data_IF_076761648087
#
_entry.id   IF_076761648087
#
_cell.length_a   1.000
_cell.length_b   1.000
_cell.length_c   1.000
_cell.angle_alpha   90.00
_cell.angle_beta   90.00
_cell.angle_gamma   90.00
#
_symmetry.space_group_name_H-M   'P 1'
#
loop_
_entity.id
_entity.type
_entity.pdbx_description
1 polymer ?
#
# COMPACT_ATOMS: atom_id res chain seq x y z
N UNK A 1 -5.48 -6.76 -18.04
CA UNK A 1 -6.03 -5.45 -17.52
C UNK A 1 -4.97 -5.48 -15.89
N UNK A 2 -4.59 -4.22 -15.50
CA UNK A 2 -4.07 -4.63 -14.42
C UNK A 2 -4.60 -3.61 -12.98
N UNK A 3 -4.82 -3.65 -11.76
CA UNK A 3 -5.37 -3.08 -10.90
C UNK A 3 -4.05 -2.45 -10.27
N UNK A 4 -3.77 -1.29 -10.16
CA UNK A 4 -2.57 -0.26 -9.32
C UNK A 4 -3.28 0.28 -7.92
N UNK A 5 -2.52 0.01 -6.95
CA UNK A 5 -3.48 0.74 -5.37
C UNK A 5 -2.24 1.54 -5.31
N UNK A 6 -2.68 2.78 -5.36
CA UNK A 6 -1.88 3.71 -5.26
C UNK A 6 -1.42 4.18 -3.81
N UNK A 7 -1.34 5.69 -3.23
CA UNK A 7 -1.01 5.80 -1.67
C UNK A 7 -1.92 5.58 -0.90
N UNK A 8 -1.44 5.49 0.66
CA UNK A 8 -2.20 4.87 1.76
C UNK A 8 -1.94 3.47 2.27
N UNK A 9 -1.37 2.86 1.32
CA UNK A 9 -1.12 1.26 1.78
C UNK A 9 -0.56 0.72 3.18
N UNK A 10 0.27 1.95 3.62
CA UNK A 10 1.66 1.46 4.24
C UNK A 10 1.47 2.35 5.35
N UNK A 11 2.28 2.43 6.71
CA UNK A 11 2.21 3.07 7.66
C UNK A 11 1.02 3.38 8.12
N UNK A 12 1.10 4.23 8.84
CA UNK A 12 -0.19 5.18 9.43
C UNK A 12 -0.45 6.77 8.00
N UNK A 13 -0.27 6.03 6.89
CA UNK A 13 -0.73 7.06 6.16
C UNK A 13 -2.27 7.37 6.05
N UNK A 14 -3.04 7.82 6.39
CA UNK A 14 -4.64 8.34 6.52
C UNK A 14 -4.67 9.33 5.95
N UNK A 15 -3.21 10.62 5.70
CA UNK A 15 -3.42 11.41 5.11
C UNK A 15 -2.05 11.72 4.68
N UNK A 16 -2.08 13.13 3.76
CA UNK A 16 -0.90 12.94 3.43
C UNK A 16 0.52 13.68 3.91
N UNK A 17 0.29 13.94 5.63
CA UNK A 17 1.10 14.75 6.85
C UNK A 17 1.71 13.42 7.16
N UNK A 18 1.69 12.36 7.45
CA UNK A 18 2.43 10.97 8.14
C UNK A 18 3.12 10.07 7.32
N UNK A 19 3.75 8.74 7.54
CA UNK A 19 3.70 7.71 6.98
C UNK A 19 4.98 7.46 5.93
N UNK A 20 5.64 8.55 4.84
CA UNK A 20 6.09 7.98 3.85
C UNK A 20 7.77 7.76 4.51
N UNK A 21 8.42 6.87 4.32
CA UNK A 21 9.57 6.21 4.60
C UNK A 21 9.06 4.85 5.59
N UNK A 22 7.61 5.02 5.78
CA UNK A 22 7.45 3.09 6.54
C UNK A 22 6.70 2.62 5.57
N UNK A 23 7.57 1.99 5.04
CA UNK A 23 6.70 1.01 3.76
C UNK A 23 6.18 -0.15 4.54
N UNK A 24 5.72 -0.51 5.36
CA UNK A 24 5.42 -1.63 6.68
C UNK A 24 3.82 -1.72 6.01
N UNK A 25 3.18 -2.81 5.33
CA UNK A 25 1.64 -2.96 5.56
C UNK A 25 0.84 -2.65 6.77
N UNK A 26 -0.03 -1.25 5.93
CA UNK A 26 -1.11 -1.16 7.39
C UNK A 26 -2.11 -2.24 7.38
N UNK A 27 -1.66 -2.89 8.58
CA UNK A 27 -2.57 -3.85 8.61
C UNK A 27 -4.14 -3.76 9.22
N UNK A 28 -4.51 -2.07 9.70
CA UNK A 28 -6.07 -2.05 10.14
C UNK A 28 -6.37 -1.44 8.12
N UNK A 29 -6.17 -1.09 7.15
CA UNK A 29 -6.92 -1.23 6.24
C UNK A 29 -6.19 -2.35 5.28
N UNK A 30 -5.87 -3.31 5.54
CA UNK A 30 -5.25 -4.18 5.09
C UNK A 30 -5.05 -5.56 6.26
N UNK A 31 -6.08 -6.04 6.61
CA UNK A 31 -5.83 -6.99 8.18
C UNK A 31 -5.32 -8.36 7.49
N UNK A 32 -5.59 -8.34 6.05
CA UNK A 32 -4.94 -9.89 5.72
C UNK A 32 -3.72 -9.43 5.09
N UNK A 33 -3.33 -8.54 4.84
CA UNK A 33 -2.27 -8.14 4.23
C UNK A 33 -2.09 -8.06 2.62
N UNK A 34 -0.70 -7.48 2.57
CA UNK A 34 -0.75 -7.25 0.65
C UNK A 34 -0.55 -8.72 0.05
N UNK A 35 -0.36 -9.53 0.32
CA UNK A 35 0.01 -10.91 -0.17
C UNK A 35 -1.58 -11.16 -0.57
N UNK A 36 -2.76 -11.49 0.89
CA UNK A 36 -4.04 -11.70 0.27
C UNK A 36 -4.83 -11.03 -0.60
N UNK A 37 -4.44 -9.87 -0.38
CA UNK A 37 -4.94 -8.78 -1.36
C UNK A 37 -4.49 -9.21 -2.81
N UNK A 38 -3.52 -9.33 -2.74
CA UNK A 38 -2.86 -9.48 -4.92
C UNK A 38 -3.39 -10.89 -4.94
N UNK A 39 -3.18 -11.87 -4.03
CA UNK A 39 -3.81 -13.21 -4.48
C UNK A 39 -5.62 -12.84 -5.03
N UNK A 40 -5.98 -12.35 -4.74
CA UNK A 40 -7.70 -11.24 -4.85
C UNK A 40 -7.89 -11.28 -6.49
N UNK A 41 -7.12 -10.13 -6.61
CA UNK A 41 -6.50 -9.23 -7.86
C UNK A 41 -5.82 -10.20 -9.32
N UNK A 42 -5.20 -11.22 -8.68
CA UNK A 42 -4.76 -12.30 -9.19
C UNK A 42 -5.97 -13.40 -9.89
N UNK A 43 -6.70 -13.73 -9.08
CA UNK A 43 -7.49 -14.63 -9.33
C UNK A 43 -8.79 -14.23 -9.80
N UNK A 44 -8.69 -12.89 -9.96
CA UNK A 44 -10.04 -11.86 -10.54
C UNK A 44 -9.41 -11.98 -12.51
N UNK A 45 -8.21 -12.72 -12.65
CA UNK A 45 -7.42 -12.33 -14.14
C UNK A 45 -6.86 -10.99 -14.38
N UNK A 46 -6.62 -10.32 -13.20
CA UNK A 46 -5.68 -9.29 -13.58
C UNK A 46 -4.55 -8.96 -12.57
N UNK A 47 -3.44 -8.19 -13.20
CA UNK A 47 -2.35 -7.84 -12.53
C UNK A 47 -2.01 -7.03 -11.73
N UNK A 48 -1.25 -6.75 -10.47
CA UNK A 48 -1.04 -6.24 -9.40
C UNK A 48 0.07 -5.46 -9.45
N UNK A 49 -0.27 -3.61 -9.66
CA UNK A 49 0.42 -3.06 -9.27
C UNK A 49 0.43 -2.07 -7.64
N UNK A 50 1.63 -1.53 -7.49
CA UNK A 50 2.01 -1.10 -5.90
C UNK A 50 2.87 0.36 -6.07
N UNK A 51 2.40 1.06 -5.58
CA UNK A 51 2.73 2.83 -5.01
C UNK A 51 3.61 2.86 -4.59
N UNK A 52 5.00 3.53 -4.69
CA UNK A 52 6.10 3.82 -3.51
C UNK A 52 6.67 5.18 -3.51
N UNK A 53 6.75 5.77 -2.68
CA UNK A 53 7.62 6.98 -3.24
C UNK A 53 8.91 6.90 -2.46
N UNK A 54 9.99 6.32 -2.55
CA UNK A 54 11.41 6.07 -1.70
C UNK A 54 12.02 7.70 -1.52
N UNK A 55 11.93 8.58 -2.22
CA UNK A 55 12.55 9.58 -1.97
C UNK A 55 12.29 10.15 -1.47
N UNK A 56 11.18 10.26 -0.12
CA UNK A 56 10.92 10.94 0.75
C UNK A 56 10.21 10.40 1.96
N UNK A 57 10.35 11.25 3.07
CA UNK A 57 9.78 10.58 4.36
C UNK A 57 9.27 11.77 5.30
N UNK A 58 8.33 11.47 6.18
CA UNK A 58 7.59 12.42 7.21
C UNK A 58 8.18 12.53 8.30
N UNK A 59 8.17 13.67 9.21
CA UNK A 59 8.82 13.93 10.50
C UNK A 59 8.05 12.93 11.58
N UNK A 60 6.58 12.12 10.99
CA UNK A 60 5.84 11.61 11.72
C UNK A 60 6.14 10.11 11.12
N UNK A 61 7.43 9.24 10.99
CA UNK A 61 7.52 8.43 10.61
C UNK A 61 8.08 7.50 11.71
#
# INVERSE_FOLDING_TARGET
>A
DMFVMDDGWFGKRDDDKAGLGDYSVNRKKLPRGLLEFSKKIHGMGMQFGLWFEPEMVNPES
#
